data_IF_157905317048
#
_entry.id   IF_157905317048
#
_cell.length_a   1.000
_cell.length_b   1.000
_cell.length_c   1.000
_cell.angle_alpha   90.00
_cell.angle_beta   90.00
_cell.angle_gamma   90.00
#
_symmetry.space_group_name_H-M   'P 1'
#
loop_
_entity.id
_entity.type
_entity.pdbx_description
1 polymer ?
#
# COMPACT_ATOMS: atom_id res chain seq x y z
N UNK A 1 -6.89 -25.63 -16.15
CA UNK A 1 -8.03 -24.42 -15.53
C UNK A 1 -8.74 -23.88 -16.33
N UNK A 2 -9.79 -23.40 -16.46
CA UNK A 2 -10.85 -23.04 -16.93
C UNK A 2 -10.78 -21.81 -17.57
N UNK A 3 -10.78 -21.54 -18.47
CA UNK A 3 -10.63 -20.11 -19.27
C UNK A 3 -11.50 -18.92 -18.74
N UNK A 4 -11.52 -18.10 -17.54
CA UNK A 4 -12.48 -17.37 -17.63
C UNK A 4 -12.79 -16.50 -18.88
N UNK A 5 -14.36 -16.10 -19.21
CA UNK A 5 -15.01 -15.61 -20.25
C UNK A 5 -13.92 -13.41 -20.37
N UNK A 6 -13.59 -13.55 -21.73
CA UNK A 6 -12.57 -12.66 -21.80
C UNK A 6 -13.36 -11.15 -21.03
N UNK A 7 -14.35 -11.12 -21.03
CA UNK A 7 -15.52 -9.79 -20.53
C UNK A 7 -15.31 -9.68 -19.09
N UNK A 8 -15.41 -10.96 -18.45
CA UNK A 8 -15.43 -11.01 -16.67
C UNK A 8 -13.63 -11.04 -16.30
N UNK A 9 -12.80 -11.30 -17.08
CA UNK A 9 -10.98 -11.11 -16.62
C UNK A 9 -11.12 -9.57 -16.96
N UNK A 10 -11.64 -9.23 -17.55
CA UNK A 10 -11.94 -7.43 -18.13
C UNK A 10 -11.92 -6.77 -16.95
N UNK A 11 -13.23 -7.25 -16.44
CA UNK A 11 -14.14 -6.48 -15.02
C UNK A 11 -13.21 -6.78 -14.26
N UNK A 12 -12.18 -8.02 -13.47
CA UNK A 12 -11.77 -8.00 -12.45
C UNK A 12 -10.56 -6.97 -12.48
N UNK A 13 -9.67 -7.40 -13.41
CA UNK A 13 -8.58 -6.36 -13.62
C UNK A 13 -9.02 -4.81 -13.61
N UNK A 14 -9.94 -4.38 -13.95
CA UNK A 14 -10.67 -3.11 -13.38
C UNK A 14 -10.75 -2.70 -12.81
N UNK A 15 -12.04 -3.38 -12.08
CA UNK A 15 -12.39 -3.48 -10.03
C UNK A 15 -11.02 -3.59 -9.23
N UNK A 16 -9.61 -3.91 -9.88
CA UNK A 16 -8.43 -4.77 -9.22
C UNK A 16 -7.93 -3.12 -9.03
N UNK A 17 -7.68 -2.47 -10.55
CA UNK A 17 -6.82 -1.27 -10.22
C UNK A 17 -7.45 -0.35 -9.31
N UNK A 18 -8.95 -0.29 -9.57
CA UNK A 18 -9.71 0.64 -9.26
C UNK A 18 -9.61 0.73 -7.62
N UNK A 19 -9.97 -0.58 -7.13
CA UNK A 19 -9.87 -1.26 -5.28
C UNK A 19 -8.60 -0.34 -4.99
N UNK A 20 -7.34 -0.74 -5.66
CA UNK A 20 -6.29 -0.42 -5.09
C UNK A 20 -6.01 1.38 -5.48
N UNK A 21 -6.59 2.02 -5.86
CA UNK A 21 -6.63 3.40 -6.13
C UNK A 21 -6.99 4.28 -5.07
N UNK A 22 -8.38 4.06 -5.36
CA UNK A 22 -9.49 4.66 -4.44
C UNK A 22 -9.85 4.70 -2.98
N UNK A 23 -10.26 3.37 -2.74
CA UNK A 23 -10.48 3.20 -1.50
C UNK A 23 -8.93 2.84 -0.32
N UNK A 24 -8.27 1.54 -1.14
CA UNK A 24 -7.08 1.14 -0.64
C UNK A 24 -5.79 2.33 -0.41
N UNK A 25 -6.00 2.82 -1.75
CA UNK A 25 -4.83 4.13 -1.83
C UNK A 25 -4.80 5.23 -0.93
N UNK A 26 -6.04 5.94 -1.26
CA UNK A 26 -7.06 6.65 -0.08
C UNK A 26 -6.20 6.62 1.60
N UNK A 27 -7.01 5.34 1.69
CA UNK A 27 -6.44 5.19 3.27
C UNK A 27 -4.81 4.65 3.75
N UNK A 28 -4.23 4.63 2.48
CA UNK A 28 -2.70 4.57 2.45
C UNK A 28 -1.91 5.63 3.27
N UNK A 29 -2.44 7.06 2.23
CA UNK A 29 -2.26 8.02 2.33
C UNK A 29 -2.81 8.62 3.69
N UNK A 30 -4.21 8.79 3.52
CA UNK A 30 -4.44 8.49 5.24
C UNK A 30 -3.73 8.13 6.50
N UNK A 31 -3.46 6.66 6.37
CA UNK A 31 -2.23 6.08 7.51
C UNK A 31 -0.90 6.58 7.31
N UNK A 32 0.02 6.95 6.75
CA UNK A 32 0.77 7.57 6.69
C UNK A 32 1.03 8.87 7.20
N UNK A 33 -0.01 9.79 6.73
CA UNK A 33 -0.14 11.23 7.48
C UNK A 33 -0.45 10.99 8.78
N UNK A 34 -1.25 10.16 9.26
CA UNK A 34 -1.53 10.07 10.49
C UNK A 34 -0.26 9.66 11.28
N UNK A 35 0.32 8.01 11.02
CA UNK A 35 1.34 7.93 11.49
C UNK A 35 2.83 9.01 11.64
N UNK A 36 2.51 9.75 10.23
CA UNK A 36 3.75 11.09 10.81
C UNK A 36 3.90 12.00 11.38
N UNK A 37 2.43 11.98 12.26
CA UNK A 37 2.39 13.05 13.42
C UNK A 37 2.85 12.48 14.59
N UNK A 38 3.65 11.11 14.52
CA UNK A 38 4.46 10.75 15.29
C UNK A 38 5.95 11.48 15.50
N UNK A 39 6.49 12.31 14.08
CA UNK A 39 7.95 12.35 14.21
C UNK A 39 7.56 14.13 15.46
N UNK A 40 5.97 14.69 15.48
CA UNK A 40 5.95 15.63 16.39
C UNK A 40 6.12 15.21 18.00
N UNK A 41 6.07 14.18 18.27
CA UNK A 41 6.00 13.13 19.79
C UNK A 41 4.64 12.44 19.51
N UNK A 42 4.67 11.80 21.09
CA UNK A 42 3.57 10.71 21.29
C UNK A 42 2.32 11.19 21.64
N UNK A 43 2.10 12.43 22.44
CA UNK A 43 1.00 12.94 22.48
C UNK A 43 -0.09 13.55 21.03
N UNK A 44 0.93 13.99 20.46
CA UNK A 44 0.52 14.48 18.62
C UNK A 44 -0.52 13.26 18.01
N UNK A 45 0.45 12.20 17.88
CA UNK A 45 0.28 10.93 17.50
C UNK A 45 -1.07 10.01 18.40
N UNK A 46 -1.32 10.13 19.58
CA UNK A 46 -2.08 9.70 20.06
C UNK A 46 -3.43 10.72 19.99
N UNK A 47 -3.80 11.84 19.76
CA UNK A 47 -4.53 12.82 19.38
C UNK A 47 -5.42 12.12 18.05
N UNK A 48 -4.35 12.23 17.26
CA UNK A 48 -4.50 11.97 16.35
C UNK A 48 -5.49 10.48 15.88
N UNK A 49 -4.62 9.66 16.50
CA UNK A 49 -5.68 8.30 16.48
C UNK A 49 -6.89 8.45 17.23
N UNK A 50 -6.72 9.03 17.96
CA UNK A 50 -8.02 8.99 19.36
C UNK A 50 -9.29 10.13 18.15
N UNK A 51 -8.99 11.06 17.41
CA UNK A 51 -9.48 11.41 16.57
C UNK A 51 -10.66 10.17 15.65
N UNK A 52 -9.50 9.98 15.15
CA UNK A 52 -9.86 8.50 14.13
C UNK A 52 -11.17 7.73 14.81
N UNK A 53 -10.43 7.09 15.98
CA UNK A 53 -11.45 6.10 17.07
C UNK A 53 -12.72 6.56 17.30
N UNK A 54 -12.40 8.12 17.24
CA UNK A 54 -14.10 8.76 18.01
C UNK A 54 -15.31 8.88 16.78
N UNK A 55 -14.53 8.51 15.20
CA UNK A 55 -15.52 8.26 14.41
C UNK A 55 -17.08 7.53 14.67
N UNK A 56 -17.47 7.76 14.65
CA UNK A 56 -19.03 6.87 14.62
C UNK A 56 -19.34 5.54 13.61
N UNK A 57 -19.55 4.69 13.79
CA UNK A 57 -19.88 3.55 13.13
C UNK A 57 -18.31 2.86 12.51
N UNK A 58 -16.63 3.65 12.66
CA UNK A 58 -16.13 3.51 12.58
C UNK A 58 -15.66 2.04 12.26
N UNK A 59 -16.10 0.79 12.96
CA UNK A 59 -15.44 -0.76 12.18
C UNK A 59 -16.31 -1.04 11.60
N UNK A 60 -17.19 -0.31 10.41
CA UNK A 60 -18.48 -0.34 9.43
C UNK A 60 -17.64 -0.12 8.49
N UNK A 61 -17.01 1.26 8.74
CA UNK A 61 -16.29 2.07 7.44
C UNK A 61 -14.91 1.42 7.59
N UNK A 62 -14.31 0.81 7.97
CA UNK A 62 -13.19 0.00 7.99
C UNK A 62 -13.41 -1.06 7.58
N UNK A 63 -14.18 -1.86 7.90
CA UNK A 63 -14.98 -3.24 6.82
C UNK A 63 -14.92 -3.00 5.88
N UNK A 64 -16.34 -2.12 5.25
CA UNK A 64 -16.76 -2.06 3.88
C UNK A 64 -15.64 -0.65 3.15
N UNK A 65 -14.83 -0.18 3.78
CA UNK A 65 -13.99 0.54 2.75
C UNK A 65 -12.67 0.54 2.64
N UNK A 66 -12.37 -0.68 3.87
CA UNK A 66 -10.57 -0.63 3.74
C UNK A 66 -10.42 -2.65 3.90
N UNK A 67 -11.00 -3.23 4.99
CA UNK A 67 -10.64 -4.11 4.83
C UNK A 67 -11.67 -5.18 3.75
N UNK A 68 -12.66 -4.81 3.23
CA UNK A 68 -13.19 -5.83 1.76
C UNK A 68 -12.45 -5.46 0.75
N UNK A 69 -12.45 -4.10 0.11
CA UNK A 69 -11.36 -3.67 -0.71
C UNK A 69 -10.15 -4.13 -1.10
N UNK A 70 -9.27 -4.43 0.15
CA UNK A 70 -8.20 -5.07 0.28
C UNK A 70 -8.00 -6.46 0.34
N UNK A 71 -8.72 -7.13 1.03
CA UNK A 71 -9.00 -8.60 0.61
C UNK A 71 -9.14 -8.92 -0.82
N UNK A 72 -10.26 -8.51 -1.44
CA UNK A 72 -10.52 -8.26 -3.45
C UNK A 72 -9.15 -7.94 -3.96
N UNK A 73 -8.74 -6.73 -3.33
CA UNK A 73 -7.63 -6.07 -3.94
C UNK A 73 -5.83 -7.05 -4.34
N UNK A 74 -5.98 -7.55 -3.26
CA UNK A 74 -4.95 -8.83 -2.60
C UNK A 74 -4.85 -9.94 -3.14
N UNK A 75 -6.09 -10.77 -3.16
CA UNK A 75 -6.79 -11.63 -4.04
C UNK A 75 -6.93 -11.91 -5.21
N UNK A 76 -7.23 -11.29 -5.88
CA UNK A 76 -7.18 -10.90 -7.20
C UNK A 76 -5.74 -10.88 -7.87
N UNK A 77 -5.02 -9.45 -7.01
CA UNK A 77 -3.68 -9.06 -7.18
C UNK A 77 -2.98 -10.48 -7.47
N UNK A 78 -2.93 -11.18 -6.09
CA UNK A 78 -2.04 -12.67 -6.89
C UNK A 78 -2.39 -13.61 -7.72
N UNK A 79 -3.85 -13.23 -8.24
CA UNK A 79 -3.80 -14.30 -9.49
C UNK A 79 -3.40 -13.99 -10.47
N UNK A 80 -3.51 -12.58 -10.54
CA UNK A 80 -2.99 -11.45 -11.70
C UNK A 80 -1.30 -11.65 -11.59
N UNK A 81 -0.52 -11.90 -10.21
CA UNK A 81 0.67 -12.26 -10.19
C UNK A 81 1.05 -13.88 -11.19
N UNK A 82 0.41 -14.55 -10.26
CA UNK A 82 0.74 -15.47 -10.75
C UNK A 82 0.25 -16.16 -12.09
N UNK A 83 -0.32 -15.85 -12.85
CA UNK A 83 -1.13 -16.00 -14.08
C UNK A 83 -0.72 -15.22 -15.14
N UNK A 84 0.33 -14.49 -15.33
CA UNK A 84 0.86 -13.48 -16.11
C UNK A 84 2.12 -14.12 -16.63
N UNK A 85 2.47 -13.93 -17.71
CA UNK A 85 3.84 -14.21 -18.40
C UNK A 85 5.18 -12.90 -17.89
N UNK A 86 6.11 -13.36 -18.16
CA UNK A 86 7.01 -12.78 -17.37
C UNK A 86 8.37 -13.25 -18.75
N UNK A 87 8.63 -11.61 -19.31
CA UNK A 87 9.70 -11.58 -20.64
C UNK A 87 10.81 -10.72 -20.30
N UNK A 88 10.71 -10.14 -18.81
CA UNK A 88 12.22 -9.34 -18.50
C UNK A 88 13.16 -9.34 -18.87
N UNK A 89 13.48 -11.29 -18.55
CA UNK A 89 15.20 -11.78 -18.99
C UNK A 89 15.15 -11.28 -20.33
N UNK A 90 14.00 -11.32 -21.30
CA UNK A 90 14.48 -11.30 -22.33
C UNK A 90 14.16 -10.11 -23.33
N UNK A 91 13.25 -9.16 -22.35
CA UNK A 91 13.49 -7.62 -22.81
C UNK A 91 13.72 -6.80 -21.40
N UNK A 92 14.86 -6.37 -21.26
CA UNK A 92 14.79 -5.56 -20.10
C UNK A 92 14.65 -4.10 -19.78
N UNK A 93 13.86 -3.78 -21.16
CA UNK A 93 12.88 -2.61 -20.95
C UNK A 93 12.53 -2.07 -19.62
N UNK A 94 12.72 -1.10 -19.14
CA UNK A 94 12.19 -0.06 -18.44
C UNK A 94 10.84 -0.72 -17.81
N UNK A 95 9.85 -0.40 -18.43
CA UNK A 95 8.59 -0.95 -18.23
C UNK A 95 8.22 -2.47 -17.76
N UNK A 96 8.94 -3.37 -18.89
CA UNK A 96 9.09 -4.91 -18.09
C UNK A 96 10.07 -4.84 -16.53
N UNK A 97 10.46 -4.38 -16.05
CA UNK A 97 11.13 -4.15 -14.89
C UNK A 97 10.01 -3.31 -13.97
N UNK A 98 9.67 -2.92 -13.72
CA UNK A 98 8.23 -2.37 -13.17
C UNK A 98 7.34 -2.82 -13.28
N UNK A 99 7.26 -3.56 -14.28
CA UNK A 99 6.08 -4.70 -13.77
C UNK A 99 6.55 -5.95 -12.95
N UNK A 100 7.35 -6.39 -13.32
CA UNK A 100 8.09 -7.40 -12.78
C UNK A 100 7.99 -6.73 -11.08
N UNK A 101 8.87 -5.85 -10.62
CA UNK A 101 8.61 -4.94 -9.71
C UNK A 101 7.23 -4.85 -8.88
N UNK A 102 6.29 -4.67 -9.81
CA UNK A 102 4.92 -4.50 -9.11
C UNK A 102 4.56 -5.87 -8.74
N UNK A 103 4.81 -6.69 -9.03
CA UNK A 103 4.45 -8.15 -8.90
C UNK A 103 4.64 -8.72 -7.51
N UNK A 104 6.26 -8.32 -7.05
CA UNK A 104 7.40 -8.45 -6.51
C UNK A 104 6.61 -7.82 -5.39
N UNK A 105 6.71 -6.15 -5.58
CA UNK A 105 6.18 -5.60 -3.97
C UNK A 105 4.83 -6.07 -3.80
N UNK A 106 4.06 -6.04 -4.42
CA UNK A 106 2.65 -6.52 -4.70
C UNK A 106 2.63 -8.30 -3.61
N UNK A 107 3.63 -8.76 -3.75
CA UNK A 107 3.54 -10.08 -3.05
C UNK A 107 4.05 -9.64 -1.72
N UNK A 108 5.49 -8.86 -1.15
CA UNK A 108 5.50 -8.77 -0.03
C UNK A 108 4.64 -7.92 0.18
N UNK A 109 3.81 -6.51 -0.14
CA UNK A 109 3.11 -5.65 0.64
C UNK A 109 1.93 -6.96 1.40
N UNK A 110 1.51 -7.89 0.41
CA UNK A 110 0.18 -8.61 0.65
C UNK A 110 0.96 -9.64 2.00
N UNK A 111 1.80 -9.75 2.57
CA UNK A 111 2.63 -10.76 3.34
C UNK A 111 2.63 -9.42 4.60
N UNK A 112 3.47 -8.27 4.04
CA UNK A 112 3.32 -7.25 5.16
C UNK A 112 1.96 -6.76 5.99
N UNK A 113 0.95 -6.34 5.05
CA UNK A 113 -0.41 -6.36 5.87
C UNK A 113 -0.86 -7.52 6.85
N UNK A 114 -1.18 -8.85 6.38
CA UNK A 114 -1.34 -9.76 6.99
C UNK A 114 -0.81 -9.44 8.55
N UNK A 115 0.41 -9.87 8.67
CA UNK A 115 0.99 -9.58 9.92
C UNK A 115 1.42 -8.34 10.24
N UNK A 116 1.53 -7.48 9.81
CA UNK A 116 1.03 -5.62 10.42
C UNK A 116 -0.39 -5.30 11.25
N UNK A 117 -1.58 -5.84 10.26
CA UNK A 117 -2.53 -5.86 10.36
C UNK A 117 -2.84 -6.94 11.89
N UNK A 118 -2.57 -8.09 12.01
CA UNK A 118 -2.10 -9.12 13.22
C UNK A 118 -1.52 -8.62 14.31
N UNK A 119 -0.59 -7.94 14.35
CA UNK A 119 0.40 -7.33 15.32
C UNK A 119 0.09 -5.73 15.98
N UNK A 120 -1.04 -5.21 15.10
CA UNK A 120 -1.68 -3.67 15.25
C UNK A 120 -3.17 -4.01 15.58
N UNK A 121 -3.88 -3.47 14.53
CA UNK A 121 -5.56 -3.88 14.69
C UNK A 121 -6.33 -5.01 15.16
N UNK A 122 -5.66 -6.21 15.01
CA UNK A 122 -6.11 -7.56 15.41
C UNK A 122 -5.61 -8.20 16.96
N UNK A 123 -4.55 -7.19 17.21
CA UNK A 123 -3.90 -7.30 18.39
C UNK A 123 -4.60 -7.11 19.83
N UNK A 124 -5.25 -6.82 19.92
CA UNK A 124 -6.58 -6.14 20.83
C UNK A 124 -6.04 -5.43 21.91
N UNK A 125 -5.24 -4.63 21.75
CA UNK A 125 -4.45 -3.39 22.46
C UNK A 125 -5.28 -2.11 22.06
N UNK A 126 -4.80 -0.92 22.92
CA UNK A 126 -5.31 0.33 22.07
C UNK A 126 -3.91 0.62 21.01
N UNK A 127 -4.19 1.65 20.17
CA UNK A 127 -3.59 2.03 19.26
C UNK A 127 -2.73 3.26 19.70
N UNK A 128 -1.45 3.05 20.59
CA UNK A 128 -1.08 4.49 21.35
C UNK A 128 0.21 4.14 20.70
N UNK A 129 0.95 5.20 21.30
CA UNK A 129 2.79 5.64 20.37
C UNK A 129 3.21 4.62 21.26
N UNK A 130 3.17 4.13 22.50
CA UNK A 130 3.96 3.17 23.04
C UNK A 130 3.86 2.12 22.32
N UNK A 131 2.83 1.47 22.01
CA UNK A 131 2.30 0.33 21.49
C UNK A 131 3.03 0.38 20.42
N UNK A 132 3.08 1.12 19.58
CA UNK A 132 4.00 1.05 18.42
C UNK A 132 5.28 0.68 18.98
N UNK A 133 6.00 1.67 19.47
CA UNK A 133 7.26 1.91 20.44
C UNK A 133 7.92 0.42 20.51
N UNK A 134 7.24 0.15 21.53
CA UNK A 134 6.96 -1.70 21.96
C UNK A 134 7.41 -2.16 20.62
N UNK A 135 6.73 -2.41 19.89
CA UNK A 135 6.73 -3.05 18.54
C UNK A 135 7.99 -3.39 17.78
N UNK A 136 8.33 -1.45 17.36
CA UNK A 136 9.36 -1.47 17.12
C UNK A 136 10.98 -1.29 17.32
N UNK A 137 10.66 -1.35 18.60
CA UNK A 137 11.87 -1.88 19.62
C UNK A 137 12.47 -3.28 19.51
N UNK A 138 11.76 -4.02 18.30
CA UNK A 138 12.41 -5.07 18.15
C UNK A 138 13.05 -4.97 16.73
N UNK A 139 14.29 -4.92 16.36
CA UNK A 139 14.98 -4.49 15.41
C UNK A 139 14.62 -5.63 14.07
N UNK A 140 13.74 -7.28 13.81
CA UNK A 140 13.51 -7.60 13.32
C UNK A 140 12.11 -6.87 12.92
N UNK A 141 11.23 -6.82 13.78
CA UNK A 141 10.34 -6.08 13.32
C UNK A 141 10.47 -4.50 12.73
N UNK A 142 11.12 -4.43 13.01
CA UNK A 142 11.32 -2.40 12.72
C UNK A 142 11.88 -2.49 11.38
N UNK A 143 12.63 -3.35 11.29
CA UNK A 143 13.43 -3.72 9.57
C UNK A 143 12.30 -4.67 8.74
N UNK A 144 11.14 -5.18 9.05
CA UNK A 144 9.95 -5.93 8.77
C UNK A 144 8.84 -4.13 8.35
N UNK A 145 8.78 -3.47 9.07
CA UNK A 145 8.21 -2.84 8.80
C UNK A 145 8.58 -1.72 7.76
N UNK A 146 9.90 -1.29 7.98
CA UNK A 146 10.47 -0.19 6.38
C UNK A 146 10.49 -1.17 5.29
N UNK A 147 10.31 -2.77 5.53
CA UNK A 147 10.78 -3.31 3.84
C UNK A 147 9.21 -3.62 3.18
N UNK A 148 8.26 -3.19 3.78
CA UNK A 148 6.95 -3.57 3.80
C UNK A 148 6.78 -2.29 3.44
N UNK A 149 6.85 -0.81 4.45
CA UNK A 149 6.13 0.29 3.75
C UNK A 149 7.04 1.06 2.33
N UNK A 150 8.22 0.34 2.47
CA UNK A 150 9.16 0.60 0.97
C UNK A 150 8.37 -0.49 0.09
N UNK A 151 7.89 -1.38 0.03
CA UNK A 151 7.09 -1.99 -0.96
C UNK A 151 6.11 -1.81 -1.27
N UNK A 152 5.27 -1.28 -0.02
CA UNK A 152 3.54 -0.69 -0.36
C UNK A 152 3.52 0.50 -0.89
N UNK A 153 4.53 1.58 -0.33
CA UNK A 153 4.58 2.74 -1.23
C UNK A 153 5.12 2.52 -2.71
N UNK A 154 6.14 1.73 -3.16
CA UNK A 154 6.52 1.56 -4.64
C UNK A 154 5.24 0.76 -5.22
N UNK A 155 4.50 0.25 -4.79
CA UNK A 155 3.62 -1.00 -5.16
C UNK A 155 2.12 0.61 -5.52
N UNK A 156 1.80 0.87 -4.68
CA UNK A 156 1.42 1.99 -4.68
C UNK A 156 1.34 2.76 -5.74
N UNK A 157 2.49 3.59 -5.56
CA UNK A 157 2.98 4.77 -6.79
C UNK A 157 2.81 4.36 -8.38
N UNK A 158 3.94 3.01 -8.71
CA UNK A 158 3.70 1.99 -9.82
C UNK A 158 2.25 1.82 -10.30
N UNK A 159 1.40 1.08 -9.72
CA UNK A 159 0.28 1.00 -9.69
C UNK A 159 -0.44 2.43 -9.80
N UNK A 160 -0.34 3.58 -9.84
CA UNK A 160 -0.98 5.02 -10.21
C UNK A 160 -0.49 4.53 -11.27
N UNK A 161 0.51 4.86 -11.94
CA UNK A 161 1.10 4.74 -13.01
C UNK A 161 -0.08 4.26 -13.90
N UNK A 162 0.27 2.81 -13.93
CA UNK A 162 -1.04 1.02 -14.70
C UNK A 162 -1.86 2.36 -14.43
N UNK A 163 -2.79 2.15 -13.35
CA UNK A 163 -4.30 3.11 -13.34
C UNK A 163 -4.19 3.79 -14.58
N UNK A 164 -3.46 5.12 -14.19
CA UNK A 164 -3.87 6.27 -15.42
C UNK A 164 -3.66 5.79 -16.98
N UNK A 165 -2.75 4.44 -17.08
CA UNK A 165 -2.55 4.00 -18.56
C UNK A 165 -3.98 3.56 -19.17
N UNK A 166 -4.15 2.37 -17.87
CA UNK A 166 -5.52 1.42 -18.30
C UNK A 166 -7.13 2.35 -18.20
N UNK A 167 -7.15 3.22 -17.83
CA UNK A 167 -8.30 3.99 -17.62
C UNK A 167 -8.18 5.29 -18.57
N UNK A 168 -7.17 5.36 -19.68
CA UNK A 168 -7.04 5.99 -20.55
C UNK A 168 -6.83 7.45 -20.31
N UNK A 169 -6.68 7.70 -19.03
CA UNK A 169 -6.05 9.16 -18.04
C UNK A 169 -4.67 9.53 -18.83
N UNK A 170 -3.87 9.19 -19.23
CA UNK A 170 -2.83 9.28 -19.95
C UNK A 170 -2.25 8.38 -21.14
N UNK A 171 -2.84 9.24 -22.33
CA UNK A 171 -2.87 8.56 -23.83
C UNK A 171 -1.38 9.30 -24.38
N UNK A 172 -0.54 8.53 -24.89
CA UNK A 172 0.52 9.14 -25.78
C UNK A 172 1.83 8.52 -25.06
N UNK A 173 3.24 8.19 -25.67
CA UNK A 173 4.01 8.35 -25.34
C UNK A 173 4.87 9.60 -24.23
N UNK A 174 4.84 10.26 -24.20
CA UNK A 174 4.87 11.83 -23.92
C UNK A 174 4.33 11.60 -22.35
N UNK A 175 3.27 11.39 -22.82
CA UNK A 175 1.99 11.82 -21.07
C UNK A 175 2.50 10.55 -20.39
N UNK A 176 2.45 9.15 -20.87
CA UNK A 176 2.74 7.99 -20.10
C UNK A 176 4.19 8.50 -19.28
N UNK A 177 5.25 8.69 -20.26
CA UNK A 177 6.37 8.95 -19.48
C UNK A 177 6.67 10.47 -18.27
N UNK A 178 5.60 11.46 -18.54
CA UNK A 178 5.23 12.48 -18.07
C UNK A 178 5.26 11.40 -16.06
N UNK A 179 3.69 10.51 -16.57
CA UNK A 179 3.32 10.15 -15.11
C UNK A 179 4.10 9.27 -14.85
N UNK A 180 5.03 8.49 -15.36
CA UNK A 180 6.00 7.44 -14.90
C UNK A 180 6.96 8.80 -13.76
N UNK A 181 7.71 9.81 -14.29
CA UNK A 181 8.40 10.45 -13.03
C UNK A 181 7.70 11.02 -12.07
N UNK A 182 5.95 11.38 -12.07
CA UNK A 182 5.54 11.79 -11.53
C UNK A 182 4.93 10.68 -10.02
N UNK A 183 4.64 9.79 -10.88
CA UNK A 183 5.07 8.01 -9.69
C UNK A 183 5.75 8.17 -9.46
N UNK A 184 7.37 7.93 -9.78
CA UNK A 184 8.16 7.82 -8.90
C UNK A 184 8.97 8.66 -8.00
N UNK A 185 8.91 9.99 -8.25
CA UNK A 185 8.56 10.89 -6.93
C UNK A 185 7.47 10.80 -6.30
N UNK A 186 6.45 10.28 -6.56
CA UNK A 186 5.63 10.23 -5.28
C UNK A 186 5.67 9.09 -4.48
N UNK A 187 6.61 8.29 -5.20
CA UNK A 187 6.99 6.79 -4.30
C UNK A 187 7.90 7.06 -3.27
N UNK A 188 8.89 8.03 -3.78
CA UNK A 188 10.16 8.80 -2.85
C UNK A 188 9.55 9.19 -2.02
N UNK A 189 8.35 10.36 -2.38
CA UNK A 189 8.01 11.22 -1.10
C UNK A 189 7.30 10.38 0.03
N UNK A 190 6.54 9.18 -0.26
CA UNK A 190 5.52 8.28 0.37
C UNK A 190 6.37 7.28 1.27
N UNK A 191 7.36 6.93 0.64
CA UNK A 191 8.61 5.89 1.44
C UNK A 191 9.13 7.11 2.75
N UNK A 192 9.82 8.15 1.94
CA UNK A 192 10.44 8.93 3.01
C UNK A 192 9.65 9.43 3.78
N UNK A 193 8.14 9.63 4.14
CA UNK A 193 7.27 9.64 5.78
C UNK A 193 7.01 8.71 5.43
N UNK A 194 6.84 7.87 5.44
CA UNK A 194 6.33 6.52 5.91
C UNK A 194 8.21 5.97 6.47
N UNK A 195 9.38 6.16 6.17
CA UNK A 195 10.22 5.71 7.09
C UNK A 195 10.53 6.61 8.13
N UNK A 196 10.46 8.07 7.94
CA UNK A 196 10.72 9.27 9.07
C UNK A 196 9.98 9.03 10.45
N UNK A 197 7.84 8.17 9.94
CA UNK A 197 7.48 8.21 10.83
C UNK A 197 7.60 7.00 11.61
N UNK A 198 8.20 5.65 10.97
CA UNK A 198 8.63 4.78 11.61
C UNK A 198 9.73 4.84 12.54
N UNK A 199 11.00 5.59 12.34
CA UNK A 199 11.64 6.19 12.96
C UNK A 199 11.66 7.09 14.40
N UNK A 200 10.73 7.76 13.87
CA UNK A 200 9.93 8.56 15.26
C UNK A 200 9.84 7.63 16.38
N UNK A 201 9.24 6.39 16.10
CA UNK A 201 8.51 5.58 16.92
C UNK A 201 9.73 4.76 17.78
N UNK A 202 11.31 4.91 17.42
CA UNK A 202 12.18 4.26 17.80
C UNK A 202 12.54 5.09 19.17
N UNK A 203 12.45 6.24 19.17
CA UNK A 203 12.58 7.16 20.38
C UNK A 203 11.25 7.26 21.35
N UNK A 204 11.97 6.86 22.78
CA UNK A 204 11.37 7.21 23.47
C UNK A 204 10.19 8.87 23.89
N UNK A 205 9.03 8.27 24.31
CA UNK A 205 8.22 9.18 24.48
C UNK A 205 8.86 10.53 25.01
#
# INVERSE_FOLDING_TARGET
>A
VAQMKPHTEYLLRRLHTLSGVIPVGLFLLEHLFTNATATKGAASFNNAVDAIQSIPLLPYIEFFFIFLPLVYHGVVGLYVAFTSGYNAGKYSWWRNVMFVLQRITGIITFVFIIYHTWTTRFSGKAPTFDMVHQLVSNPAYLWFMIIGVVAATFHFANGMWSFCVHWGITVGARAQRVTAYVSMLLFVVLAGIGIDAILAFTHSA
#
